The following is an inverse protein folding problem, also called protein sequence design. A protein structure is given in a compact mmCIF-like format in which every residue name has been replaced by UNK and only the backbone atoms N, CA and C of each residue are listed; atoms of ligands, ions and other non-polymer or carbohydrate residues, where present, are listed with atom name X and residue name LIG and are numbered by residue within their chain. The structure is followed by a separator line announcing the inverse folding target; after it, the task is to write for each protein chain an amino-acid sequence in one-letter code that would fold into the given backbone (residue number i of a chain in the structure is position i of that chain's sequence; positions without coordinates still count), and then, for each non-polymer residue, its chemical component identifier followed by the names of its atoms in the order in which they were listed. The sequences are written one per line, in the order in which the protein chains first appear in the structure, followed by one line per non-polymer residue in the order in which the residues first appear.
data_IF_827275119319
#
_entry.id   IF_827275119319
#
_cell.length_a   1.000
_cell.length_b   1.000
_cell.length_c   1.000
_cell.angle_alpha   90.00
_cell.angle_beta   90.00
_cell.angle_gamma   90.00
#
_symmetry.space_group_name_H-M   'P 1'
#
loop_
_entity.id
_entity.type
_entity.pdbx_description
1 polymer ?
#
# COMPACT_ATOMS: atom_id res chain seq x y z
N UNK A 1 10.33 9.75 -8.15
CA UNK A 1 9.43 9.57 -6.94
C UNK A 1 8.61 8.41 -6.62
N UNK A 2 7.80 7.86 -7.47
CA UNK A 2 6.70 6.49 -7.21
C UNK A 2 7.71 5.40 -7.76
N UNK A 3 8.30 5.71 -8.57
CA UNK A 3 9.43 4.49 -8.57
C UNK A 3 10.07 4.02 -7.36
N UNK A 4 11.14 5.26 -6.66
CA UNK A 4 11.37 4.85 -5.91
C UNK A 4 10.67 5.00 -4.52
N UNK A 5 9.38 5.15 -4.48
CA UNK A 5 8.75 4.24 -3.35
C UNK A 5 8.11 2.44 -3.59
N UNK A 6 7.75 2.15 -4.76
CA UNK A 6 7.48 1.06 -5.34
C UNK A 6 9.10 0.01 -5.22
N UNK A 7 10.05 0.52 -5.84
CA UNK A 7 11.49 -0.24 -5.42
C UNK A 7 11.87 -0.30 -4.13
N UNK A 8 11.54 0.77 -3.31
CA UNK A 8 11.78 0.63 -2.01
C UNK A 8 10.78 -0.46 -0.79
N UNK A 9 9.81 -0.75 -1.61
CA UNK A 9 8.62 -1.38 -1.31
C UNK A 9 9.28 -3.01 -1.28
N UNK A 10 9.47 -2.85 -2.17
CA UNK A 10 9.34 -4.64 -3.03
C UNK A 10 11.33 -5.09 -3.09
N UNK A 11 11.81 -4.42 -2.71
CA UNK A 11 13.60 -5.12 -2.92
C UNK A 11 13.65 -5.80 -1.58
N UNK A 12 12.88 -5.54 -0.54
CA UNK A 12 13.04 -6.48 0.31
C UNK A 12 12.81 -7.86 0.24
N UNK A 13 11.92 -8.16 -0.52
CA UNK A 13 11.33 -9.11 -0.86
C UNK A 13 12.60 -10.39 -1.93
N UNK A 14 13.35 -9.65 -1.78
CA UNK A 14 14.88 -10.45 -2.49
C UNK A 14 15.67 -10.95 -0.63
N UNK A 15 14.94 -10.65 0.38
CA UNK A 15 16.05 -11.04 1.07
C UNK A 15 15.02 -11.63 2.16
N UNK A 16 13.76 -10.86 2.44
CA UNK A 16 12.38 -10.90 3.33
C UNK A 16 11.27 -11.53 2.72
N UNK A 17 10.71 -12.92 2.69
CA UNK A 17 9.48 -13.01 2.07
C UNK A 17 8.28 -13.23 3.53
N UNK A 18 7.63 -12.37 3.77
CA UNK A 18 6.66 -12.06 4.89
C UNK A 18 5.99 -13.15 4.31
N UNK A 19 4.88 -13.94 5.64
CA UNK A 19 3.47 -14.10 5.13
C UNK A 19 2.53 -13.18 5.71
N UNK A 20 1.31 -12.85 4.51
CA UNK A 20 0.48 -12.24 4.33
C UNK A 20 -0.81 -12.45 5.68
N UNK A 21 -1.18 -11.51 6.08
CA UNK A 21 -2.44 -11.60 7.64
C UNK A 21 -3.12 -12.83 6.98
N UNK A 22 -3.54 -12.77 5.52
CA UNK A 22 -4.65 -13.36 4.92
C UNK A 22 -4.38 -14.89 5.03
N UNK A 23 -3.08 -15.29 5.10
CA UNK A 23 -2.28 -16.75 5.05
C UNK A 23 -2.53 -17.04 6.47
N UNK A 24 -2.37 -16.20 7.62
CA UNK A 24 -2.35 -16.43 9.39
C UNK A 24 -3.10 -16.28 10.22
N UNK A 25 -4.18 -15.58 9.96
CA UNK A 25 -5.41 -14.81 10.73
C UNK A 25 -6.69 -15.40 9.96
N UNK A 26 -7.54 -15.22 10.45
CA UNK A 26 -9.13 -15.55 10.07
C UNK A 26 -9.47 -14.65 9.16
N UNK A 27 -10.25 -15.07 8.43
CA UNK A 27 -11.14 -14.15 7.35
C UNK A 27 -11.66 -12.79 7.88
N UNK A 28 -11.67 -11.95 7.02
CA UNK A 28 -11.72 -10.50 8.16
C UNK A 28 -13.93 -10.51 7.82
N UNK A 29 -14.22 -10.57 9.07
CA UNK A 29 -16.02 -10.14 8.92
C UNK A 29 -16.34 -8.51 8.32
N UNK A 30 -16.58 -8.37 6.99
CA UNK A 30 -17.05 -7.63 6.40
C UNK A 30 -18.12 -7.57 5.31
N UNK A 31 -19.03 -6.03 5.84
CA UNK A 31 -20.27 -6.05 5.23
C UNK A 31 -20.69 -6.27 3.58
N UNK A 32 -20.11 -5.78 2.66
CA UNK A 32 -19.67 -6.01 1.45
C UNK A 32 -18.94 -7.40 0.93
N UNK A 33 -19.29 -8.73 0.75
CA UNK A 33 -18.88 -9.80 0.91
C UNK A 33 -18.18 -9.99 -0.47
N UNK A 34 -18.72 -9.66 -1.56
CA UNK A 34 -18.47 -9.48 -3.01
C UNK A 34 -17.63 -9.26 -3.26
N UNK A 35 -17.64 -7.73 -2.76
CA UNK A 35 -16.06 -7.01 -3.67
C UNK A 35 -14.97 -7.22 -2.40
N UNK A 36 -15.51 -7.88 -1.40
CA UNK A 36 -14.21 -8.28 -0.56
C UNK A 36 -13.31 -9.37 -0.98
N UNK A 37 -14.64 -10.59 -1.47
CA UNK A 37 -13.97 -11.83 -2.03
C UNK A 37 -13.22 -11.19 -3.66
N UNK A 38 -14.04 -10.53 -4.19
CA UNK A 38 -13.02 -10.18 -5.76
C UNK A 38 -11.64 -9.53 -5.26
N UNK A 39 -11.10 -8.85 -4.63
CA UNK A 39 -10.32 -8.02 -3.80
C UNK A 39 -9.59 -9.17 -3.64
N UNK A 40 -9.92 -10.46 -2.70
CA UNK A 40 -9.02 -11.10 -1.93
C UNK A 40 -8.76 -12.27 -2.50
N UNK A 41 -9.35 -12.66 -3.79
CA UNK A 41 -9.15 -13.42 -5.09
C UNK A 41 -8.25 -13.15 -5.60
N UNK A 42 -8.51 -11.83 -5.96
CA UNK A 42 -7.03 -10.83 -6.54
C UNK A 42 -5.75 -11.04 -5.97
N UNK A 43 -5.95 -10.25 -4.76
CA UNK A 43 -4.13 -10.80 -4.01
C UNK A 43 -4.18 -12.18 -3.82
N UNK A 44 -4.83 -13.13 -3.66
CA UNK A 44 -4.36 -14.66 -3.64
C UNK A 44 -4.24 -15.39 -4.76
N UNK A 45 -4.52 -15.00 -5.92
CA UNK A 45 -4.68 -15.63 -7.13
C UNK A 45 -3.50 -14.73 -8.00
N UNK A 46 -3.53 -13.73 -8.40
CA UNK A 46 -2.57 -12.97 -9.04
C UNK A 46 -1.56 -12.58 -8.54
N UNK A 47 -0.78 -12.21 -6.89
CA UNK A 47 0.50 -11.76 -6.74
C UNK A 47 1.19 -12.94 -6.17
N UNK A 48 2.18 -12.37 -5.67
CA UNK A 48 3.32 -13.36 -5.71
C UNK A 48 3.38 -13.94 -4.20
N UNK A 49 1.90 -13.88 -3.48
CA UNK A 49 1.73 -14.74 -2.68
C UNK A 49 2.47 -14.27 -1.10
N UNK A 50 3.33 -13.98 -0.95
CA UNK A 50 4.26 -13.00 -0.20
C UNK A 50 4.02 -11.93 0.06
N UNK A 51 4.15 -11.26 1.65
CA UNK A 51 4.21 -9.75 1.94
C UNK A 51 5.07 -9.20 1.64
N UNK A 52 5.06 -7.68 1.93
CA UNK A 52 6.18 -6.86 1.40
C UNK A 52 6.02 -6.18 2.74
N UNK A 53 7.27 -5.92 3.18
CA UNK A 53 7.77 -4.68 4.16
C UNK A 53 8.54 -3.91 3.70
N UNK A 54 8.01 -2.48 3.83
CA UNK A 54 7.36 -1.92 4.05
C UNK A 54 6.13 -2.04 2.44
N UNK A 55 4.85 -1.99 3.16
CA UNK A 55 3.81 -2.05 2.04
C UNK A 55 4.03 -1.26 0.74
N UNK A 56 3.90 -1.85 -0.47
CA UNK A 56 3.92 -1.42 -1.33
C UNK A 56 2.64 -0.17 -2.08
N UNK A 57 1.30 -1.06 -1.49
CA UNK A 57 0.05 -0.38 -2.24
C UNK A 57 0.22 0.91 -1.00
N UNK A 58 0.82 0.90 0.19
CA UNK A 58 0.76 1.99 0.85
C UNK A 58 1.33 3.19 0.37
N UNK A 59 2.82 3.22 0.24
CA UNK A 59 4.34 3.87 -0.66
C UNK A 59 3.88 4.00 -1.42
N UNK A 60 3.33 3.49 -2.77
CA UNK A 60 3.22 3.74 -4.04
C UNK A 60 1.98 4.65 -4.39
N UNK A 61 0.88 4.46 -3.55
CA UNK A 61 0.06 5.32 -3.97
C UNK A 61 -0.42 6.49 -3.51
N UNK A 62 0.46 6.76 -1.95
CA UNK A 62 0.84 7.70 -1.28
C UNK A 62 1.70 8.52 -2.41
N UNK A 63 2.73 7.82 -3.02
CA UNK A 63 3.44 9.06 -3.60
C UNK A 63 2.92 9.40 -5.11
N UNK A 64 1.90 8.45 -6.23
CA UNK A 64 1.03 9.16 -6.74
C UNK A 64 0.34 10.28 -6.31
N UNK A 65 0.07 10.30 -4.95
CA UNK A 65 -1.09 11.13 -4.44
C UNK A 65 -0.26 12.55 -4.19
N UNK A 66 1.11 12.73 -3.61
CA UNK A 66 1.69 13.49 -3.20
C UNK A 66 2.30 14.24 -5.00
N UNK A 67 2.80 13.63 -5.84
CA UNK A 67 3.43 14.07 -6.93
C UNK A 67 2.09 14.65 -7.86
N UNK A 68 0.69 14.32 -7.84
CA UNK A 68 -0.09 14.93 -8.16
C UNK A 68 -0.56 16.54 -7.33
N UNK A 69 -0.37 16.72 -6.35
CA UNK A 69 -0.54 17.02 -5.05
C UNK A 69 0.35 18.29 -5.61
N UNK A 70 1.30 18.62 -5.83
CA UNK A 70 2.43 19.85 -6.30
C UNK A 70 1.96 20.11 -7.74
N UNK A 71 1.34 19.78 -8.46
CA UNK A 71 1.16 20.65 -10.22
C UNK A 71 -0.75 20.93 -9.76
N UNK A 72 -1.37 19.70 -9.45
CA UNK A 72 -2.93 19.82 -9.40
C UNK A 72 -3.68 19.59 -8.08
N UNK A 73 -3.56 20.66 -7.33
CA UNK A 73 -3.70 20.58 -5.52
C UNK A 73 -4.91 19.83 -5.54
N UNK A 74 -6.32 20.23 -6.24
CA UNK A 74 -7.53 19.87 -5.74
C UNK A 74 -7.33 18.15 -5.94
N UNK A 75 -7.32 18.02 -7.19
CA UNK A 75 -6.81 16.87 -7.87
C UNK A 75 -6.39 15.42 -6.65
N UNK A 76 -4.68 16.24 -6.45
CA UNK A 76 -4.12 15.75 -5.35
C UNK A 76 -4.84 15.13 -4.41
N UNK A 77 -5.88 16.59 -3.46
CA UNK A 77 -6.62 15.90 -2.59
C UNK A 77 -7.49 14.96 -2.60
N UNK A 78 -8.20 14.56 -3.74
CA UNK A 78 -8.91 13.25 -4.34
C UNK A 78 -7.84 11.98 -3.75
N UNK A 79 -6.61 12.37 -4.64
CA UNK A 79 -6.08 11.20 -5.20
C UNK A 79 -5.55 10.99 -3.41
N UNK A 80 -5.14 11.93 -2.92
CA UNK A 80 -5.20 11.71 -1.56
C UNK A 80 -5.79 10.73 -0.82
N UNK A 81 -7.01 10.92 -0.74
CA UNK A 81 -8.38 10.46 0.17
C UNK A 81 -8.10 8.61 -0.55
N UNK A 82 -8.46 9.08 -1.71
CA UNK A 82 -8.43 7.91 -2.48
C UNK A 82 -6.68 6.89 -1.84
N UNK A 83 -6.02 7.19 -1.78
CA UNK A 83 -4.29 6.39 -1.44
C UNK A 83 -4.72 6.16 0.30
N UNK A 84 -5.19 7.00 1.17
CA UNK A 84 -6.08 6.72 2.73
C UNK A 84 -6.40 6.10 2.41
N UNK A 85 -7.98 5.29 1.82
CA UNK A 85 -8.67 4.44 1.13
C UNK A 85 -7.74 3.31 1.01
N UNK A 86 -7.39 3.18 -0.26
CA UNK A 86 -6.50 1.60 0.22
C UNK A 86 -5.99 1.35 1.11
N UNK A 87 -4.95 2.55 2.08
CA UNK A 87 -4.48 1.79 2.87
C UNK A 87 -5.34 1.47 4.15
N UNK A 88 -6.13 1.67 4.27
CA UNK A 88 -7.42 1.12 5.12
C UNK A 88 -7.85 -0.22 4.96
N UNK A 89 -8.05 0.06 3.04
CA UNK A 89 -8.70 -1.88 2.78
C UNK A 89 -7.20 -2.75 2.83
N UNK A 90 -5.83 -1.98 2.63
CA UNK A 90 -4.97 -3.52 3.07
C UNK A 90 -4.85 -4.01 4.42
N UNK A 91 -5.45 -3.21 5.56
CA UNK A 91 -5.31 -3.58 6.81
C UNK A 91 -6.67 -4.33 7.00
N UNK A 92 -7.91 -3.81 6.88
CA UNK A 92 -9.34 -3.88 6.81
C UNK A 92 -9.69 -5.51 6.11
N UNK A 93 -8.54 -5.60 4.89
CA UNK A 93 -8.81 -6.50 3.86
C UNK A 93 -7.99 -7.72 4.63
N UNK A 94 -6.75 -7.62 5.43
CA UNK A 94 -5.94 -8.65 6.02
C UNK A 94 -4.80 -8.62 4.87
N UNK A 95 -4.86 -7.92 3.72
CA UNK A 95 -3.51 -8.22 2.57
C UNK A 95 -2.07 -7.89 3.43
N UNK A 96 -2.26 -6.72 4.29
CA UNK A 96 -0.98 -6.14 4.64
C UNK A 96 -1.27 -6.11 6.93
N UNK A 97 -0.43 -6.06 7.68
CA UNK A 97 -0.09 -6.18 8.75
C UNK A 97 -0.28 -3.92 8.86
N UNK A 98 -1.10 -3.49 9.94
CA UNK A 98 -0.74 -2.15 10.26
C UNK A 98 1.05 -1.80 10.12
N UNK A 99 1.67 -2.35 10.62
CA UNK A 99 3.13 -2.03 10.91
C UNK A 99 3.57 -1.86 9.68
N UNK A 100 3.22 -2.61 8.35
CA UNK A 100 4.01 -2.83 7.24
C UNK A 100 3.25 -1.46 6.15
N UNK A 101 1.69 -0.89 6.54
CA UNK A 101 1.27 -0.17 5.96
C UNK A 101 1.76 1.87 6.51
N UNK A 102 2.23 1.39 7.82
CA UNK A 102 2.58 2.99 8.50
C UNK A 102 4.30 2.41 8.24
N UNK A 103 5.00 1.30 8.03
CA UNK A 103 6.35 1.89 7.31
C UNK A 103 6.48 2.27 5.69
N UNK A 104 5.30 1.96 5.30
CA UNK A 104 5.10 2.26 3.70
C UNK A 104 4.53 3.72 3.68
N UNK A 105 3.82 4.18 4.35
CA UNK A 105 3.46 5.81 4.53
C UNK A 105 4.57 6.30 4.59
N UNK A 106 6.01 5.89 5.90
CA UNK A 106 6.81 6.50 6.33
C UNK A 106 7.80 6.53 5.07
N UNK A 107 7.95 5.48 4.41
CA UNK A 107 8.53 5.70 2.94
C UNK A 107 8.52 6.17 1.95
N UNK A 108 7.21 6.67 1.62
CA UNK A 108 6.60 7.72 0.81
C UNK A 108 6.70 9.17 1.50
N UNK A 109 6.90 9.44 2.47
CA UNK A 109 7.03 10.15 3.17
C UNK A 109 8.27 11.22 2.83
N UNK A 110 9.27 9.93 3.39
CA UNK A 110 10.61 10.31 3.64
C UNK A 110 10.90 10.71 1.67
N UNK A 111 10.74 9.82 0.34
CA UNK A 111 11.02 9.93 -0.64
C UNK A 111 10.53 11.01 -0.85
N UNK A 112 9.36 11.75 -0.57
CA UNK A 112 8.49 12.80 -0.79
C UNK A 112 9.63 14.15 -0.73
N UNK A 113 9.83 13.75 0.84
CA UNK A 113 10.91 15.02 1.17
C UNK A 113 11.78 15.06 0.56
N UNK A 114 12.59 14.25 0.75
CA UNK A 114 14.02 13.87 0.03
C UNK A 114 14.09 14.51 -1.67
N UNK A 115 12.88 14.27 -2.34
CA UNK A 115 12.67 14.67 -3.82
C UNK A 115 12.38 15.94 -3.78
N UNK A 116 11.33 16.66 -2.48
CA UNK A 116 11.13 18.00 -2.55
C UNK A 116 12.49 19.52 -2.00
N UNK A 117 13.37 18.73 -1.70
CA UNK A 117 14.69 19.68 -1.58
C UNK A 117 15.89 19.41 -2.59
N UNK A 118 15.43 19.04 -3.22
CA UNK A 118 16.38 18.86 -5.13
C UNK A 118 15.65 19.24 -5.46
#
# INVERSE_FOLDING_TARGET
MVTGAELGAFLPLAIVQARPPWAIEREPALADRAIHRAASRFVRELTIGANTFPSGHAAGSLAVAFAILGALPIVGLVFLALALCICLACVVGRYHFVMDVVAGVGLALAIWIVVSLV
#
